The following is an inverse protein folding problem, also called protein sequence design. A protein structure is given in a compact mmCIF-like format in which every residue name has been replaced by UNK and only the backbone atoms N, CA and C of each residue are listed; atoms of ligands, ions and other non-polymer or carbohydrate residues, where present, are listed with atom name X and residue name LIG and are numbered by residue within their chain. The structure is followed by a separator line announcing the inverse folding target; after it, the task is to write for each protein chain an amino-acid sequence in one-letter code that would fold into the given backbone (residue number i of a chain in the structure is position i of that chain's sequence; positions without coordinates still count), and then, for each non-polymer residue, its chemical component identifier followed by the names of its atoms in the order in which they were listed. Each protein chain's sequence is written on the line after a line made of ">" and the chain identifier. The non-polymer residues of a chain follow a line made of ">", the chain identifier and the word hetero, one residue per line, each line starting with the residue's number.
data_IF_809502242835
#
_entry.id   IF_809502242835
#
_cell.length_a   1.000
_cell.length_b   1.000
_cell.length_c   1.000
_cell.angle_alpha   90.00
_cell.angle_beta   90.00
_cell.angle_gamma   90.00
#
_symmetry.space_group_name_H-M   'P 1'
#
loop_
_entity.id
_entity.type
_entity.pdbx_description
1 polymer ?
#
# COMPACT_ATOMS: atom_id res chain seq x y z
N UNK A 1 37.66 -1.13 38.96
CA UNK A 1 37.15 -2.20 38.28
C UNK A 1 36.64 -1.41 36.69
N UNK A 2 37.89 -1.18 35.93
CA UNK A 2 38.36 -0.47 35.14
C UNK A 2 37.82 -0.54 33.82
N UNK A 3 36.51 -0.12 32.94
CA UNK A 3 36.30 -0.09 31.58
C UNK A 3 37.22 0.16 30.59
N UNK A 4 38.13 -0.92 30.26
CA UNK A 4 39.37 -0.90 29.16
C UNK A 4 38.77 -0.26 27.92
N UNK A 5 40.37 0.55 27.70
CA UNK A 5 40.02 1.54 26.78
C UNK A 5 39.64 0.67 25.24
N UNK A 6 38.62 -0.04 24.52
CA UNK A 6 38.62 -0.10 23.67
C UNK A 6 38.50 0.18 22.27
N UNK A 7 39.69 0.26 21.75
CA UNK A 7 39.62 0.84 20.45
C UNK A 7 38.84 1.32 19.43
N UNK A 8 38.60 2.38 18.51
CA UNK A 8 37.55 2.47 17.39
C UNK A 8 37.39 1.16 16.81
N UNK A 9 36.54 0.74 16.67
CA UNK A 9 36.34 -0.89 15.82
C UNK A 9 36.26 -0.19 14.63
N UNK A 10 36.84 -0.96 12.93
CA UNK A 10 37.13 -0.21 11.83
C UNK A 10 36.19 -0.58 11.40
N UNK A 11 35.39 -0.29 10.18
CA UNK A 11 34.25 -0.57 9.49
C UNK A 11 32.99 -0.04 10.29
N UNK A 12 33.13 0.50 11.36
CA UNK A 12 31.80 0.60 12.08
C UNK A 12 30.73 2.27 11.34
N UNK A 13 30.14 1.41 10.48
CA UNK A 13 29.36 2.23 9.29
C UNK A 13 28.03 1.66 9.54
N UNK A 14 26.98 2.47 9.67
CA UNK A 14 25.44 1.68 9.59
C UNK A 14 24.91 1.55 8.33
N UNK A 15 24.23 0.76 7.94
CA UNK A 15 24.31 0.54 6.42
C UNK A 15 22.90 0.91 6.34
N UNK A 16 22.70 1.57 6.52
CA UNK A 16 21.05 2.53 6.39
C UNK A 16 20.88 2.86 4.89
N UNK A 17 21.91 2.52 3.87
CA UNK A 17 21.66 2.56 2.63
C UNK A 17 20.20 1.54 2.06
N UNK A 18 19.98 0.52 2.46
CA UNK A 18 19.14 -0.15 1.77
C UNK A 18 17.95 0.79 2.01
N UNK A 19 17.90 1.23 3.51
CA UNK A 19 16.91 2.15 4.13
C UNK A 19 16.34 3.32 2.38
N UNK A 20 17.19 3.92 2.51
CA UNK A 20 17.37 4.99 1.63
C UNK A 20 16.98 4.27 0.12
N UNK A 21 17.43 3.57 -0.28
CA UNK A 21 17.40 2.65 -1.66
C UNK A 21 16.01 2.40 -1.93
N UNK A 22 15.24 1.96 -0.38
CA UNK A 22 14.01 1.48 -0.52
C UNK A 22 12.73 2.98 -0.58
N UNK A 23 13.16 3.53 -0.30
CA UNK A 23 12.29 4.84 -0.07
C UNK A 23 12.38 6.09 -1.44
N UNK A 24 12.85 5.40 -2.06
CA UNK A 24 13.62 6.25 -3.52
C UNK A 24 12.25 6.19 -4.51
N UNK A 25 11.84 7.25 -4.95
CA UNK A 25 10.49 7.56 -5.89
C UNK A 25 10.76 6.39 -7.06
N UNK A 26 12.12 6.24 -7.81
CA UNK A 26 12.35 4.82 -8.57
C UNK A 26 12.03 3.63 -8.36
N UNK A 27 11.49 3.73 -6.87
CA UNK A 27 11.55 2.04 -6.42
C UNK A 27 9.98 2.06 -5.64
N UNK A 28 9.10 3.33 -5.56
CA UNK A 28 8.00 3.10 -4.73
C UNK A 28 6.70 2.60 -5.54
N UNK A 29 6.35 2.12 -4.61
CA UNK A 29 5.25 1.17 -4.23
C UNK A 29 3.78 1.99 -5.05
N UNK A 30 2.71 1.39 -5.39
CA UNK A 30 1.41 1.85 -5.36
C UNK A 30 0.86 2.57 -4.05
N UNK A 31 0.21 3.49 -3.93
CA UNK A 31 -0.47 4.36 -2.54
C UNK A 31 -1.54 3.42 -2.41
N UNK A 32 -1.90 4.06 -0.90
CA UNK A 32 -3.47 3.00 -1.00
C UNK A 32 -4.72 3.43 -1.54
N UNK A 33 -4.64 5.08 -1.41
CA UNK A 33 -5.69 5.92 -2.43
C UNK A 33 -5.73 5.11 -3.79
N UNK A 34 -4.68 5.58 -4.65
CA UNK A 34 -4.90 4.69 -6.12
C UNK A 34 -4.94 2.95 -6.12
N UNK A 35 -4.79 2.48 -5.03
CA UNK A 35 -5.17 0.77 -5.02
C UNK A 35 -6.69 0.74 -4.58
N UNK A 36 -7.62 1.99 -3.94
CA UNK A 36 -8.69 2.24 -3.54
C UNK A 36 -9.64 2.60 -4.95
N UNK A 37 -9.37 3.37 -6.01
CA UNK A 37 -9.69 3.83 -6.78
C UNK A 37 -9.54 2.97 -7.79
N UNK A 38 -8.31 1.55 -8.20
CA UNK A 38 -8.33 0.89 -8.67
C UNK A 38 -9.32 -0.06 -8.95
N UNK A 39 -9.78 -0.78 -7.04
CA UNK A 39 -10.34 -1.44 -7.11
C UNK A 39 -12.00 -1.34 -7.42
N UNK A 40 -12.07 0.31 -7.61
CA UNK A 40 -13.66 0.82 -7.78
C UNK A 40 -13.81 1.10 -9.53
N UNK A 41 -12.53 0.85 -10.19
CA UNK A 41 -13.08 1.23 -11.88
C UNK A 41 -12.89 -0.44 -12.55
N UNK A 42 -12.31 -1.68 -11.57
CA UNK A 42 -12.63 -2.90 -12.00
C UNK A 42 -12.03 -3.04 -13.37
N UNK A 43 -10.73 -2.39 -13.68
CA UNK A 43 -10.33 -2.16 -15.44
C UNK A 43 -9.91 -3.98 -15.61
N UNK A 44 -10.32 -4.55 -16.62
CA UNK A 44 -9.74 -5.71 -17.07
C UNK A 44 -8.09 -5.32 -17.14
N UNK A 45 -7.37 -5.96 -16.76
CA UNK A 45 -6.04 -5.93 -17.21
C UNK A 45 -5.50 -6.32 -18.42
N UNK A 46 -4.58 -6.64 -19.14
CA UNK A 46 -4.25 -7.45 -20.48
C UNK A 46 -3.36 -7.67 -19.98
N UNK A 47 -3.43 -9.28 -20.34
CA UNK A 47 -2.12 -9.80 -20.36
C UNK A 47 -0.88 -9.22 -20.37
N UNK A 48 0.07 -9.20 -20.03
CA UNK A 48 1.35 -8.50 -20.77
C UNK A 48 2.83 -9.50 -20.51
N UNK A 49 3.56 -9.52 -21.38
CA UNK A 49 4.68 -10.66 -21.41
C UNK A 49 5.61 -10.47 -20.43
N UNK A 50 5.88 -8.90 -20.20
CA UNK A 50 6.86 -8.35 -19.54
C UNK A 50 6.76 -8.88 -17.98
N UNK A 51 5.65 -8.69 -17.36
CA UNK A 51 5.51 -8.99 -16.00
C UNK A 51 5.43 -10.46 -15.60
N UNK A 52 5.91 -10.96 -14.71
CA UNK A 52 5.59 -12.24 -14.11
C UNK A 52 4.60 -12.92 -14.33
N UNK A 53 4.32 -14.31 -14.40
CA UNK A 53 3.06 -15.04 -14.66
C UNK A 53 1.61 -14.30 -15.85
N UNK A 54 3.01 -13.26 -16.76
CA UNK A 54 1.83 -13.20 -18.12
C UNK A 54 0.64 -11.84 -17.65
N UNK A 55 1.04 -11.74 -16.18
CA UNK A 55 -0.04 -11.04 -15.31
C UNK A 55 -1.53 -11.51 -15.27
N UNK A 56 -1.61 -12.67 -15.16
CA UNK A 56 -2.60 -13.88 -14.89
C UNK A 56 -2.91 -14.25 -13.78
N UNK A 57 -1.51 -14.25 -12.75
CA UNK A 57 -1.36 -14.14 -11.51
C UNK A 57 -1.70 -12.74 -10.10
N UNK A 58 -2.38 -12.25 -10.32
CA UNK A 58 -2.32 -11.22 -9.61
C UNK A 58 -3.13 -10.24 -8.65
N UNK A 59 -2.49 -9.80 -7.41
CA UNK A 59 -3.40 -9.43 -6.28
C UNK A 59 -3.53 -8.40 -6.26
N UNK A 60 -4.80 -7.61 -6.42
CA UNK A 60 -5.52 -6.48 -6.58
C UNK A 60 -5.09 -5.38 -5.13
N UNK A 61 -5.01 -5.79 -4.15
CA UNK A 61 -4.67 -5.01 -2.77
C UNK A 61 -3.18 -4.66 -2.69
N UNK A 62 -2.39 -5.45 -3.20
CA UNK A 62 -1.18 -5.34 -3.08
C UNK A 62 -0.71 -4.83 -4.16
N UNK A 63 -0.92 -4.68 -4.97
CA UNK A 63 -0.92 -4.39 -6.20
C UNK A 63 0.65 -5.29 -6.99
N UNK A 64 0.77 -6.42 -6.76
CA UNK A 64 1.84 -7.54 -7.19
C UNK A 64 1.29 -8.72 -7.95
N UNK A 65 2.07 -8.61 -9.20
CA UNK A 65 2.02 -9.86 -10.16
C UNK A 65 3.03 -11.14 -9.40
N UNK A 66 2.18 -12.45 -9.82
CA UNK A 66 3.19 -13.22 -9.06
C UNK A 66 3.44 -14.49 -10.26
N UNK A 67 3.99 -15.62 -10.25
CA UNK A 67 4.42 -16.21 -11.47
C UNK A 67 3.32 -17.70 -11.12
N UNK A 68 2.92 -18.00 -10.00
CA UNK A 68 2.20 -19.46 -10.05
C UNK A 68 0.74 -18.58 -9.17
N UNK A 69 -0.26 -19.76 -9.39
CA UNK A 69 -1.29 -19.51 -8.43
C UNK A 69 -1.24 -20.17 -7.60
N UNK A 70 -0.33 -20.87 -7.24
CA UNK A 70 0.24 -20.99 -5.52
C UNK A 70 0.56 -20.09 -4.54
N UNK A 71 1.94 -19.05 -5.67
CA UNK A 71 2.30 -18.39 -4.82
C UNK A 71 1.08 -16.90 -4.68
N UNK A 72 -0.11 -16.86 -5.32
CA UNK A 72 -1.10 -16.07 -4.64
C UNK A 72 -1.96 -16.89 -3.80
N UNK A 73 -2.13 -17.60 -3.46
CA UNK A 73 -2.87 -18.48 -2.16
C UNK A 73 -1.64 -18.08 -1.00
N UNK A 74 -0.26 -18.34 -1.30
CA UNK A 74 0.14 -18.04 0.06
C UNK A 74 0.45 -16.82 0.05
N UNK A 75 0.41 -16.22 -0.70
CA UNK A 75 0.21 -14.16 -0.39
C UNK A 75 -0.93 -13.83 0.55
N UNK A 76 -2.22 -14.49 -0.24
CA UNK A 76 -3.13 -14.07 0.45
C UNK A 76 -3.05 -14.35 2.24
N UNK A 77 -2.82 -15.60 2.21
CA UNK A 77 -2.88 -16.03 4.02
C UNK A 77 -1.84 -15.40 4.61
N UNK A 78 -0.39 -14.57 3.52
CA UNK A 78 0.51 -14.06 4.88
C UNK A 78 0.27 -13.01 5.61
N UNK A 79 0.64 -12.42 6.56
CA UNK A 79 0.45 -11.28 7.62
C UNK A 79 0.51 -10.08 6.71
N UNK A 80 2.00 -9.80 5.64
CA UNK A 80 1.58 -8.29 5.37
C UNK A 80 0.01 -8.29 4.47
N UNK A 81 -0.19 -9.60 4.29
CA UNK A 81 -1.65 -9.27 2.89
C UNK A 81 -2.34 -8.69 4.27
N UNK A 82 -2.38 -9.38 5.12
CA UNK A 82 -3.29 -9.02 5.90
C UNK A 82 -3.30 -7.93 6.64
N UNK A 83 -2.31 -7.36 6.64
CA UNK A 83 -2.24 -5.97 7.07
C UNK A 83 -2.27 -4.73 6.47
N UNK A 84 -2.35 -5.04 4.73
CA UNK A 84 -2.70 -4.24 3.91
C UNK A 84 -4.23 -4.30 4.04
N UNK A 85 -5.09 -5.67 4.17
CA UNK A 85 -6.63 -5.49 4.07
C UNK A 85 -7.17 -4.92 5.35
N UNK A 86 -6.17 -4.71 6.53
CA UNK A 86 -6.54 -3.66 7.55
C UNK A 86 -6.66 -2.33 7.20
N UNK A 87 -5.56 -2.19 6.79
CA UNK A 87 -5.16 -0.69 6.00
C UNK A 87 -6.08 0.01 4.78
N UNK A 88 -6.76 -0.75 4.10
CA UNK A 88 -7.87 -0.68 3.45
C UNK A 88 -9.52 -0.55 3.58
N UNK A 89 -9.28 -1.31 4.84
CA UNK A 89 -10.58 -0.74 5.32
C UNK A 89 -10.88 0.49 5.91
N UNK A 90 -9.94 1.47 6.27
CA UNK A 90 -9.97 2.80 6.80
C UNK A 90 -9.83 3.83 5.30
N UNK A 91 -10.72 4.23 5.54
CA UNK A 91 -10.72 5.47 4.33
C UNK A 91 -9.53 6.12 3.87
N UNK A 92 -9.26 6.36 2.64
CA UNK A 92 -8.25 6.91 2.22
C UNK A 92 -8.15 8.20 2.99
N UNK A 93 -7.03 8.97 3.05
CA UNK A 93 -6.85 10.71 3.81
C UNK A 93 -6.11 10.91 2.11
N UNK A 94 -6.99 12.67 2.32
CA UNK A 94 -7.49 12.85 0.99
C UNK A 94 -6.75 14.15 1.39
N UNK A 95 -6.36 15.14 0.02
CA UNK A 95 -5.70 16.13 0.26
C UNK A 95 -6.56 17.17 1.14
N UNK A 96 -7.95 17.12 0.51
CA UNK A 96 -8.94 18.23 0.87
C UNK A 96 -9.15 17.90 2.51
N UNK A 97 -9.10 17.19 3.10
CA UNK A 97 -9.09 16.83 4.71
C UNK A 97 -7.72 17.16 5.29
N UNK A 98 -6.58 17.65 4.21
CA UNK A 98 -5.56 17.99 5.04
C UNK A 98 -5.60 19.39 4.79
N UNK A 99 -6.30 20.19 4.12
CA UNK A 99 -6.57 21.40 3.66
C UNK A 99 -7.72 22.00 4.88
N UNK A 100 -8.98 21.57 4.89
CA UNK A 100 -9.42 21.25 6.30
C UNK A 100 -8.97 21.64 7.70
N UNK A 101 -8.45 20.66 8.04
CA UNK A 101 -7.45 20.57 9.28
C UNK A 101 -6.66 21.88 9.26
N UNK A 102 -5.64 22.30 8.51
CA UNK A 102 -4.84 23.42 8.23
C UNK A 102 -5.95 24.61 8.12
N UNK A 103 -6.94 24.47 7.97
CA UNK A 103 -7.90 25.89 7.79
C UNK A 103 -8.09 26.67 6.57
N UNK A 104 -7.59 25.75 5.72
CA UNK A 104 -7.04 26.10 4.03
C UNK A 104 -8.85 26.12 3.33
N UNK A 105 -9.34 25.11 3.86
CA UNK A 105 -11.31 24.64 3.27
C UNK A 105 -12.02 25.90 2.83
N UNK A 106 -12.90 25.87 2.08
CA UNK A 106 -14.15 26.58 1.80
C UNK A 106 -15.07 26.07 2.89
N UNK A 107 -16.10 27.13 3.73
CA UNK A 107 -16.90 27.09 4.34
C UNK A 107 -18.08 25.39 4.74
N UNK A 108 -17.99 24.52 3.61
CA UNK A 108 -18.10 23.33 3.90
C UNK A 108 -17.84 22.72 5.11
N UNK A 109 -18.73 22.25 6.16
CA UNK A 109 -17.95 21.20 7.05
C UNK A 109 -17.21 19.90 6.41
N UNK A 110 -16.11 19.69 7.42
CA UNK A 110 -15.11 18.93 7.10
C UNK A 110 -15.72 17.39 6.94
N UNK A 111 -17.11 17.42 7.75
CA UNK A 111 -17.61 16.21 7.78
C UNK A 111 -18.21 15.16 6.80
N UNK A 112 -17.44 15.58 5.85
CA UNK A 112 -17.83 14.57 4.61
C UNK A 112 -17.16 13.04 4.18
N UNK A 113 -16.46 13.04 5.47
CA UNK A 113 -15.95 11.77 5.59
C UNK A 113 -16.46 10.48 6.00
N UNK A 114 -18.22 10.49 5.47
CA UNK A 114 -19.27 9.79 6.40
C UNK A 114 -19.95 8.89 4.88
N UNK A 115 -19.72 9.43 3.27
CA UNK A 115 -19.97 9.08 2.62
C UNK A 115 -19.46 7.94 1.71
N UNK A 116 -19.00 6.92 2.48
CA UNK A 116 -18.94 5.89 1.32
C UNK A 116 -19.47 4.46 2.63
N UNK A 117 -20.26 4.69 2.90
CA UNK A 117 -21.64 3.56 3.85
C UNK A 117 -22.60 3.08 2.35
N UNK A 118 -23.28 2.40 2.57
CA UNK A 118 -23.98 1.63 1.76
C UNK A 118 -24.31 2.57 -0.11
N UNK A 119 -24.31 1.35 -1.23
CA UNK A 119 -25.24 0.07 -1.45
C UNK A 119 -24.83 -1.16 -1.24
N UNK A 120 -24.71 -2.35 -0.77
CA UNK A 120 -24.92 -3.46 -1.46
C UNK A 120 -26.20 -3.90 -1.87
N UNK A 121 -26.42 -3.67 -3.25
CA UNK A 121 -28.10 -4.29 -3.84
C UNK A 121 -27.55 -5.94 -3.52
N UNK A 122 -28.10 -6.45 -2.99
CA UNK A 122 -28.56 -7.97 -3.34
C UNK A 122 -29.44 -7.96 -4.31
N UNK A 123 -28.52 -8.26 -5.20
CA UNK A 123 -29.91 -8.89 -6.40
C UNK A 123 -30.41 -10.35 -6.61
N UNK A 124 -30.81 -10.74 -5.31
CA UNK A 124 -31.85 -12.09 -5.91
C UNK A 124 -32.69 -11.84 -7.18
N UNK A 125 -32.04 -12.88 -8.43
CA UNK A 125 -32.67 -13.52 -9.13
C UNK A 125 -32.41 -15.00 -8.78
#
# INVERSE_FOLDING_TARGET
>A
MGAGAGGRRKRAHKNDKHIKKKYRTKRRTKDLDEVLEDMQKSLPRRHTADVPGSGQHYCLMCSRTFMDGKAVKSHRNSKPHKQRLRSLMEPAYTQREAECAAGKGSYYSCRQGEKHMTHTQTQSQ
#
